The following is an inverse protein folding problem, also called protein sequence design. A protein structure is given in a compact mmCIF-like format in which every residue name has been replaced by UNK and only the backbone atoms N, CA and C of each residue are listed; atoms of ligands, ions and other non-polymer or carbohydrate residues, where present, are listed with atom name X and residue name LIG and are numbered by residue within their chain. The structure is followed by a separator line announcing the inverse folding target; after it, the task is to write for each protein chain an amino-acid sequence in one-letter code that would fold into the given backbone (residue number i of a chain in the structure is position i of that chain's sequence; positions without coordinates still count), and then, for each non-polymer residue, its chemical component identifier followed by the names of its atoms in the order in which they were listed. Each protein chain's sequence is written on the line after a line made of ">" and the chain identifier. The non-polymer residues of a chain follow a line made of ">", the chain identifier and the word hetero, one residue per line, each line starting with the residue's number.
data_IF_584156191406
#
_entry.id   IF_584156191406
#
_cell.length_a   1.000
_cell.length_b   1.000
_cell.length_c   1.000
_cell.angle_alpha   90.00
_cell.angle_beta   90.00
_cell.angle_gamma   90.00
#
_symmetry.space_group_name_H-M   'P 1'
#
loop_
_entity.id
_entity.type
_entity.pdbx_description
1 polymer ?
#
# COMPACT_ATOMS: atom_id res chain seq x y z
N UNK A 1 -3.54 24.39 8.37
CA UNK A 1 -2.59 23.59 7.65
C UNK A 1 -2.75 23.49 6.41
N UNK A 2 -1.64 23.07 6.05
CA UNK A 2 -1.79 23.24 4.11
C UNK A 2 -2.60 21.45 4.24
N UNK A 3 -3.50 21.30 3.20
CA UNK A 3 -4.13 20.07 3.64
C UNK A 3 -4.30 19.52 1.82
N UNK A 4 -4.13 17.72 2.32
CA UNK A 4 -3.57 17.24 0.82
C UNK A 4 -4.37 15.94 1.45
N UNK A 5 -4.62 14.84 0.36
CA UNK A 5 -4.65 13.73 0.45
C UNK A 5 -3.46 12.72 1.19
N UNK A 6 -3.82 12.55 2.09
CA UNK A 6 -2.66 11.91 2.61
C UNK A 6 -2.77 10.14 1.78
N UNK A 7 -1.33 9.55 1.81
CA UNK A 7 -1.28 7.95 1.51
C UNK A 7 -1.65 7.63 2.85
N UNK A 8 -1.06 7.89 3.99
CA UNK A 8 -1.61 7.81 5.76
C UNK A 8 -0.79 6.87 6.48
N UNK A 9 -0.40 5.97 5.26
CA UNK A 9 0.75 5.13 5.89
C UNK A 9 2.30 5.08 5.16
N UNK A 10 2.49 6.66 5.15
CA UNK A 10 3.84 6.37 4.36
C UNK A 10 5.48 5.95 4.72
N UNK A 11 5.66 4.76 4.44
CA UNK A 11 6.91 4.31 4.45
C UNK A 11 7.49 3.41 3.65
N UNK A 12 8.93 3.08 3.51
CA UNK A 12 10.18 2.44 2.67
C UNK A 12 9.33 1.49 2.22
N UNK A 13 9.00 0.94 3.23
CA UNK A 13 8.12 -0.88 2.55
C UNK A 13 6.39 -0.64 2.02
N UNK A 14 6.00 0.65 2.25
CA UNK A 14 5.18 0.77 1.68
C UNK A 14 4.86 0.75 0.00
N UNK A 15 6.35 1.52 -0.08
CA UNK A 15 6.92 1.19 -2.02
C UNK A 15 6.96 -0.03 -2.62
N UNK A 16 6.48 0.18 -3.67
CA UNK A 16 6.60 -1.05 -4.22
C UNK A 16 6.44 -0.77 -6.22
N UNK A 17 5.89 -2.18 -6.34
CA UNK A 17 5.63 -2.81 -7.79
C UNK A 17 4.14 -3.44 -7.71
N UNK A 18 3.20 -2.95 -9.05
CA UNK A 18 2.17 -3.54 -9.56
C UNK A 18 1.60 -3.41 -10.92
N UNK A 19 1.39 -4.11 -11.41
CA UNK A 19 0.64 -3.79 -13.23
C UNK A 19 -0.22 -3.00 -13.12
N UNK A 20 -0.25 -1.95 -13.44
CA UNK A 20 -1.05 -1.01 -14.16
C UNK A 20 -2.47 -1.64 -15.12
N UNK A 21 -3.17 -0.45 -15.64
CA UNK A 21 -4.46 -1.15 -16.33
C UNK A 21 -4.20 -0.90 -17.58
N UNK A 22 -3.16 -1.16 -18.42
CA UNK A 22 -2.37 -1.42 -19.56
C UNK A 22 -1.57 -2.64 -19.57
N UNK A 23 -1.30 -3.34 -18.20
CA UNK A 23 -0.12 -4.17 -17.99
C UNK A 23 0.93 -4.00 -17.75
N UNK A 24 1.33 -3.02 -18.24
CA UNK A 24 2.86 -2.10 -17.57
C UNK A 24 3.20 -2.29 -16.02
N UNK A 25 3.92 -2.55 -15.59
CA UNK A 25 4.50 -2.18 -14.40
C UNK A 25 4.78 -1.07 -13.92
N UNK A 26 4.00 -0.47 -12.79
CA UNK A 26 4.15 0.34 -12.56
C UNK A 26 5.36 0.86 -10.49
N UNK A 27 5.82 1.40 -10.65
CA UNK A 27 6.09 1.24 -8.95
C UNK A 27 5.63 2.62 -8.73
N UNK A 28 4.74 2.22 -7.15
CA UNK A 28 4.36 3.75 -6.27
C UNK A 28 4.11 3.17 -4.86
N UNK A 29 3.31 3.84 -4.30
CA UNK A 29 2.65 3.29 -3.22
C UNK A 29 1.41 2.29 -3.00
N UNK A 30 1.56 1.30 -2.25
CA UNK A 30 0.80 0.05 -2.65
C UNK A 30 -0.12 -0.19 -1.34
N UNK A 31 -0.36 0.56 -0.41
CA UNK A 31 -1.17 0.40 0.26
C UNK A 31 -1.68 1.88 1.15
N UNK A 32 -3.15 1.79 1.22
CA UNK A 32 -3.95 3.20 1.64
C UNK A 32 -5.28 3.22 2.84
N UNK A 33 -4.81 2.33 3.70
CA UNK A 33 -6.20 2.02 4.18
C UNK A 33 -6.03 2.95 5.71
N UNK A 34 -5.25 3.68 5.76
CA UNK A 34 -5.11 4.88 6.53
C UNK A 34 -5.15 6.38 6.03
N UNK A 35 -5.87 6.15 4.19
CA UNK A 35 -5.76 7.69 3.42
C UNK A 35 -6.66 8.26 4.05
N UNK A 36 -6.30 9.70 4.61
CA UNK A 36 -6.92 11.08 4.88
C UNK A 36 -7.10 12.16 4.69
N UNK A 37 -7.92 12.95 4.20
CA UNK A 37 -7.28 14.31 3.86
C UNK A 37 -6.89 14.58 5.68
N UNK A 38 -5.55 15.37 5.61
CA UNK A 38 -4.79 15.75 6.67
C UNK A 38 -3.37 16.96 6.16
N UNK A 39 -2.62 17.09 7.37
CA UNK A 39 -1.42 18.40 7.04
C UNK A 39 -0.81 17.34 6.79
N UNK A 40 -0.03 18.16 4.95
CA UNK A 40 1.06 17.03 4.16
C UNK A 40 2.39 16.74 4.88
N UNK A 41 2.79 17.47 5.94
CA UNK A 41 3.83 17.29 7.10
C UNK A 41 3.98 15.77 7.43
N UNK A 42 2.88 15.20 7.71
CA UNK A 42 2.44 13.91 8.66
C UNK A 42 3.06 12.86 7.42
N UNK A 43 2.77 12.78 6.37
CA UNK A 43 3.41 11.60 5.36
C UNK A 43 5.05 11.92 5.23
N UNK A 44 5.28 12.96 4.86
CA UNK A 44 6.73 13.67 4.63
C UNK A 44 7.25 13.23 6.32
N UNK A 45 6.87 13.34 7.04
CA UNK A 45 7.52 13.05 8.78
C UNK A 45 7.48 11.43 8.89
N UNK A 46 6.81 10.77 8.51
CA UNK A 46 6.66 9.32 8.37
C UNK A 46 7.77 8.98 7.52
N UNK A 47 7.65 9.08 6.35
CA UNK A 47 8.29 8.55 5.46
C UNK A 47 9.78 9.14 5.70
N UNK A 48 10.13 9.92 5.93
CA UNK A 48 11.45 10.29 6.47
C UNK A 48 11.86 9.59 7.80
N UNK A 49 11.17 9.37 8.80
CA UNK A 49 11.74 8.56 9.63
C UNK A 49 11.55 6.78 9.31
N UNK A 50 10.87 6.54 8.35
CA UNK A 50 11.45 5.11 8.01
C UNK A 50 12.47 5.20 6.77
N UNK A 51 13.00 6.19 6.33
CA UNK A 51 14.16 6.21 5.84
C UNK A 51 15.52 6.20 6.93
N UNK A 52 15.25 6.30 7.78
CA UNK A 52 16.24 6.45 9.09
C UNK A 52 16.24 4.71 9.48
N UNK A 53 15.35 4.80 9.71
CA UNK A 53 14.62 3.26 10.45
C UNK A 53 15.43 1.96 9.17
N UNK A 54 14.89 2.24 7.52
CA UNK A 54 15.61 1.13 7.33
C UNK A 54 17.13 1.70 6.51
N UNK A 55 17.77 2.87 7.06
CA UNK A 55 19.01 2.62 7.05
C UNK A 55 19.51 2.11 8.25
N UNK A 56 19.58 1.70 9.67
CA UNK A 56 19.88 1.04 10.71
C UNK A 56 19.43 -0.14 10.04
N UNK A 57 18.61 -0.65 9.87
CA UNK A 57 18.31 -1.89 9.49
C UNK A 57 19.46 -2.69 8.41
N UNK A 58 19.62 -1.49 7.62
CA UNK A 58 20.80 -1.98 6.55
C UNK A 58 22.32 -1.39 6.86
N UNK A 59 22.69 -1.40 8.02
CA UNK A 59 23.81 -1.09 9.02
C UNK A 59 24.23 0.04 8.48
N UNK A 60 23.34 1.21 8.00
CA UNK A 60 24.00 2.38 7.83
C UNK A 60 24.51 3.40 9.13
N UNK A 61 25.14 4.09 8.86
CA UNK A 61 25.86 5.34 9.48
C UNK A 61 25.07 6.05 10.15
N UNK A 62 24.93 6.81 10.97
CA UNK A 62 24.18 8.43 11.16
C UNK A 62 24.03 8.99 9.81
N UNK A 63 25.71 9.52 9.48
CA UNK A 63 25.59 10.59 7.98
C UNK A 63 25.05 9.66 6.79
N UNK A 64 25.02 8.81 6.59
CA UNK A 64 23.97 8.01 5.39
C UNK A 64 22.95 8.25 4.95
N UNK A 65 22.36 7.97 6.28
CA UNK A 65 20.60 7.90 6.44
C UNK A 65 20.02 9.24 6.51
N UNK A 66 21.01 10.36 7.53
CA UNK A 66 21.13 12.05 7.29
C UNK A 66 20.69 12.25 6.27
N UNK A 67 22.40 11.76 5.10
CA UNK A 67 21.93 12.52 3.82
C UNK A 67 20.87 12.10 2.66
N UNK A 68 20.43 10.74 3.24
CA UNK A 68 18.94 10.13 2.56
C UNK A 68 17.83 10.75 2.72
N UNK A 69 17.78 11.72 3.77
CA UNK A 69 16.44 12.20 4.31
C UNK A 69 15.99 13.26 4.29
N UNK A 70 17.75 13.58 3.83
CA UNK A 70 17.62 15.10 2.96
C UNK A 70 17.74 15.06 1.61
N UNK A 71 17.91 14.11 1.07
CA UNK A 71 17.94 13.75 -0.47
C UNK A 71 16.43 13.59 -0.57
N UNK A 72 15.38 12.96 0.19
CA UNK A 72 14.15 12.65 0.33
C UNK A 72 13.46 13.73 0.34
N UNK A 73 13.50 14.85 1.14
CA UNK A 73 12.98 16.42 1.35
C UNK A 73 13.07 16.98 0.12
N UNK A 74 14.60 17.02 -0.11
CA UNK A 74 15.33 18.03 -1.36
C UNK A 74 14.27 17.85 -2.34
N UNK A 75 14.00 16.55 -2.96
CA UNK A 75 13.50 15.93 -3.98
C UNK A 75 11.81 16.29 -4.12
N UNK A 76 11.26 16.17 -2.61
CA UNK A 76 9.84 16.53 -2.51
C UNK A 76 10.00 17.93 -2.73
N UNK A 77 10.43 18.95 -2.32
CA UNK A 77 10.31 19.90 -2.48
C UNK A 77 10.69 20.87 -3.93
N UNK A 78 11.53 20.02 -4.71
CA UNK A 78 12.01 21.02 -5.48
C UNK A 78 10.87 20.02 -7.01
N UNK A 79 10.37 19.22 -6.55
CA UNK A 79 9.01 18.39 -7.31
C UNK A 79 8.09 19.13 -6.79
N UNK A 80 7.44 20.04 -5.91
CA UNK A 80 7.00 20.54 -5.55
C UNK A 80 6.82 21.98 -6.79
N UNK A 81 7.75 22.34 -6.62
CA UNK A 81 8.27 23.47 -7.17
C UNK A 81 8.18 23.58 -8.85
N UNK A 82 7.89 22.21 -8.79
CA UNK A 82 7.69 22.01 -10.48
C UNK A 82 6.53 22.07 -10.87
N UNK A 83 5.76 21.16 -10.20
CA UNK A 83 4.20 20.92 -10.22
C UNK A 83 3.66 22.16 -9.77
N UNK A 84 3.83 22.96 -8.84
CA UNK A 84 3.56 24.61 -9.24
C UNK A 84 3.40 25.41 -10.22
N UNK A 85 4.61 24.85 -10.98
CA UNK A 85 4.85 25.89 -12.65
C UNK A 85 4.16 24.91 -13.68
N UNK A 86 3.22 23.90 -13.42
CA UNK A 86 3.31 23.14 -14.27
C UNK A 86 1.45 23.23 -14.32
N UNK A 87 0.89 22.78 -16.17
CA UNK A 87 -0.12 22.94 -16.38
C UNK A 87 -1.14 21.64 -15.08
N UNK A 88 -2.01 21.76 -14.82
CA UNK A 88 -2.79 21.12 -13.73
C UNK A 88 -3.22 19.83 -14.58
N UNK A 89 -3.14 19.43 -15.70
CA UNK A 89 -3.58 18.71 -16.49
C UNK A 89 -2.30 17.88 -16.33
N UNK A 90 -0.46 18.29 -16.23
CA UNK A 90 0.67 17.37 -16.63
C UNK A 90 0.64 17.00 -15.59
N UNK A 91 0.41 17.84 -13.99
CA UNK A 91 0.59 17.22 -12.75
C UNK A 91 -0.25 16.08 -12.24
N UNK A 92 -1.53 16.49 -13.05
CA UNK A 92 -2.38 14.98 -12.98
C UNK A 92 -2.25 13.92 -13.48
N UNK A 93 -1.17 13.76 -14.43
CA UNK A 93 -0.88 12.91 -15.83
C UNK A 93 0.60 12.44 -15.36
N UNK A 94 1.17 13.02 -14.13
CA UNK A 94 2.99 12.67 -13.89
C UNK A 94 3.17 11.33 -14.01
N UNK A 95 4.32 11.00 -14.30
CA UNK A 95 4.67 9.58 -13.86
C UNK A 95 6.32 9.97 -13.66
N UNK A 96 6.67 8.73 -12.59
CA UNK A 96 7.93 9.15 -12.19
C UNK A 96 8.74 8.28 -13.05
N UNK A 97 9.49 8.36 -13.60
CA UNK A 97 10.56 7.84 -14.92
C UNK A 97 11.50 6.99 -14.17
N UNK A 98 12.24 7.88 -13.26
CA UNK A 98 13.79 7.77 -12.94
C UNK A 98 13.64 5.99 -12.15
N UNK A 99 12.66 5.55 -11.78
CA UNK A 99 12.54 4.11 -11.24
C UNK A 99 13.11 3.25 -11.95
N UNK A 100 13.46 2.91 -13.29
CA UNK A 100 14.17 2.47 -13.95
C UNK A 100 15.75 2.14 -13.66
N UNK A 101 16.41 2.98 -13.46
CA UNK A 101 17.41 3.51 -13.31
C UNK A 101 18.07 2.94 -11.83
N UNK A 102 17.04 2.81 -10.67
CA UNK A 102 17.54 2.57 -9.12
C UNK A 102 17.61 1.55 -8.93
N UNK A 103 18.20 0.71 -8.24
CA UNK A 103 18.48 -0.79 -8.02
C UNK A 103 17.79 -1.88 -7.39
N UNK A 104 17.31 -0.94 -6.29
CA UNK A 104 16.45 -1.31 -5.24
C UNK A 104 14.94 -1.54 -6.20
N UNK A 105 14.56 -0.69 -6.75
CA UNK A 105 12.83 -0.15 -7.55
C UNK A 105 13.33 -1.39 -8.66
N UNK A 106 14.41 -1.81 -9.20
CA UNK A 106 14.45 -2.47 -10.63
C UNK A 106 14.34 -4.14 -10.01
N UNK A 107 14.77 -4.17 -8.76
CA UNK A 107 14.51 -5.55 -8.24
C UNK A 107 13.08 -6.15 -8.43
N UNK A 108 12.48 -4.76 -7.55
CA UNK A 108 11.19 -5.36 -7.06
C UNK A 108 10.21 -5.04 -8.27
N UNK A 109 10.90 -4.79 -9.40
CA UNK A 109 10.01 -4.85 -10.72
C UNK A 109 9.70 -5.97 -11.62
N UNK A 110 11.55 -6.67 -11.10
CA UNK A 110 11.59 -7.94 -11.27
C UNK A 110 11.22 -9.42 -10.74
N UNK A 111 10.98 -8.59 -9.31
CA UNK A 111 10.28 -9.48 -8.69
C UNK A 111 8.72 -10.09 -9.15
N UNK A 112 8.27 -8.90 -9.86
CA UNK A 112 6.78 -7.95 -9.92
C UNK A 112 6.26 -8.91 -11.28
N UNK A 113 7.36 -9.05 -12.12
CA UNK A 113 7.35 -9.75 -13.90
C UNK A 113 7.08 -10.98 -13.62
N UNK A 114 7.77 -11.61 -12.25
CA UNK A 114 7.34 -13.24 -12.31
C UNK A 114 6.21 -13.28 -11.25
N UNK A 115 5.27 -12.87 -10.76
CA UNK A 115 4.39 -12.47 -9.76
C UNK A 115 2.93 -12.80 -10.34
N UNK A 116 2.79 -13.81 -10.98
CA UNK A 116 1.95 -13.99 -11.75
C UNK A 116 0.26 -13.98 -11.50
N UNK A 117 -0.97 -14.12 -11.66
CA UNK A 117 -2.17 -15.21 -11.26
C UNK A 117 -2.08 -16.21 -11.76
N UNK A 118 -1.60 -16.95 -12.26
CA UNK A 118 -0.99 -18.35 -13.06
C UNK A 118 -0.16 -19.04 -11.48
N UNK A 119 0.48 -18.09 -10.99
CA UNK A 119 1.63 -18.87 -10.36
C UNK A 119 0.94 -18.43 -8.85
N UNK A 120 0.03 -17.75 -8.61
CA UNK A 120 -0.96 -17.73 -7.65
C UNK A 120 -2.03 -18.31 -7.49
N UNK A 121 -2.38 -19.49 -8.58
CA UNK A 121 -3.47 -20.17 -8.43
C UNK A 121 -2.13 -21.78 -8.41
N UNK A 122 -1.24 -21.98 -9.06
CA UNK A 122 -0.14 -23.16 -8.59
C UNK A 122 0.04 -23.32 -7.26
N UNK A 123 0.49 -22.13 -6.46
CA UNK A 123 0.39 -22.06 -4.84
C UNK A 123 -0.42 -21.70 -3.95
N UNK A 124 -1.64 -21.64 -4.26
CA UNK A 124 -2.74 -21.23 -3.03
C UNK A 124 -3.58 -22.48 -3.60
N UNK A 125 -3.85 -22.94 -4.95
CA UNK A 125 -4.77 -24.14 -4.94
C UNK A 125 -4.75 -25.73 -5.49
N UNK A 126 -5.55 -26.76 -4.85
CA UNK A 126 -5.55 -28.36 -5.31
C UNK A 126 -6.55 -28.06 -6.08
N UNK A 127 -6.74 -29.36 -7.08
CA UNK A 127 -7.70 -29.75 -8.14
C UNK A 127 -8.34 -30.66 -7.03
N UNK A 128 -10.04 -30.07 -7.54
CA UNK A 128 -10.99 -31.14 -6.36
C UNK A 128 -11.09 -32.10 -7.55
N UNK A 129 -12.04 -33.19 -6.93
CA UNK A 129 -12.23 -35.15 -7.79
C UNK A 129 -12.95 -34.49 -8.89
N UNK A 130 -13.12 -33.33 -9.22
CA UNK A 130 -13.99 -33.00 -10.70
C UNK A 130 -12.24 -32.46 -11.34
N UNK A 131 -11.62 -32.10 -10.75
CA UNK A 131 -10.44 -31.23 -11.35
C UNK A 131 -10.64 -29.47 -11.25
N UNK A 132 -11.20 -28.77 -10.69
CA UNK A 132 -11.79 -27.68 -10.10
C UNK A 132 -11.17 -27.45 -9.43
N UNK A 133 -9.71 -26.15 -9.25
CA UNK A 133 -9.40 -25.16 -8.52
C UNK A 133 -9.75 -25.23 -7.44
N UNK A 134 -9.62 -25.57 -6.00
CA UNK A 134 -9.91 -25.51 -4.70
C UNK A 134 -8.59 -25.01 -3.70
N UNK A 135 -9.30 -23.64 -2.94
CA UNK A 135 -7.74 -22.88 -2.10
C UNK A 135 -7.53 -24.22 -0.75
N UNK A 136 -6.16 -24.74 -0.54
CA UNK A 136 -5.42 -25.27 0.26
C UNK A 136 -5.86 -24.72 1.60
N UNK A 137 -5.96 -25.70 2.62
CA UNK A 137 -6.02 -24.87 4.07
C UNK A 137 -4.60 -24.98 4.29
N UNK A 138 -3.99 -24.17 4.81
CA UNK A 138 -2.86 -23.46 5.65
C UNK A 138 -3.15 -22.67 6.58
N UNK A 139 -4.20 -22.73 7.30
CA UNK A 139 -4.39 -22.20 8.94
C UNK A 139 -2.91 -22.45 9.20
N UNK A 140 -2.81 -21.09 10.34
CA UNK A 140 -3.76 -19.71 10.23
C UNK A 140 -3.55 -19.12 9.01
N UNK A 141 -3.22 -19.12 8.35
CA UNK A 141 -1.85 -18.09 7.14
C UNK A 141 -3.45 -17.55 6.21
N UNK A 142 -3.87 -18.97 6.00
CA UNK A 142 -4.58 -19.23 4.65
C UNK A 142 -5.89 -19.99 4.70
N UNK A 143 -7.07 -20.38 4.34
CA UNK A 143 -8.16 -21.42 4.30
C UNK A 143 -9.05 -21.40 3.29
N UNK A 144 -9.84 -22.33 2.77
CA UNK A 144 -11.17 -22.24 2.56
C UNK A 144 -12.38 -22.04 3.37
N UNK A 145 -13.01 -21.12 3.00
CA UNK A 145 -14.31 -20.64 3.64
C UNK A 145 -15.77 -21.65 3.65
N UNK A 146 -16.43 -21.66 4.41
CA UNK A 146 -17.39 -21.76 4.86
C UNK A 146 -18.13 -22.38 3.67
N UNK A 147 -19.11 -22.63 3.08
CA UNK A 147 -19.78 -22.12 1.97
C UNK A 147 -21.01 -21.36 2.23
N UNK A 148 -21.32 -21.50 3.80
CA UNK A 148 -22.47 -20.35 3.62
C UNK A 148 -21.61 -19.10 4.13
N UNK A 149 -20.43 -18.41 4.30
CA UNK A 149 -19.15 -17.76 4.12
C UNK A 149 -18.97 -17.26 2.98
N UNK A 150 -18.58 -18.13 2.18
CA UNK A 150 -18.63 -18.20 0.30
C UNK A 150 -19.92 -17.40 -0.39
N UNK A 151 -21.10 -17.81 -0.09
CA UNK A 151 -22.33 -17.17 -0.49
C UNK A 151 -22.48 -15.82 0.20
N UNK A 152 -22.26 -14.94 1.02
CA UNK A 152 -22.11 -14.30 1.28
C UNK A 152 -20.90 -13.26 0.88
N UNK A 153 -19.87 -13.43 0.74
CA UNK A 153 -19.31 -12.86 0.06
C UNK A 153 -19.07 -12.42 -1.30
N UNK A 154 -19.93 -13.94 -2.00
CA UNK A 154 -20.31 -13.70 -3.28
C UNK A 154 -21.37 -12.83 -3.74
N UNK A 155 -22.52 -12.54 -2.65
CA UNK A 155 -23.54 -11.74 -3.12
C UNK A 155 -22.85 -10.27 -2.53
N UNK A 156 -21.76 -9.81 -1.80
CA UNK A 156 -20.92 -8.62 -1.47
C UNK A 156 -20.25 -8.32 -2.72
N UNK A 157 -20.43 -9.23 -4.01
CA UNK A 157 -19.85 -8.83 -5.18
C UNK A 157 -20.66 -8.12 -6.18
N UNK A 158 -21.73 -7.99 -5.60
CA UNK A 158 -22.88 -7.28 -6.31
C UNK A 158 -22.82 -5.74 -6.09
N UNK A 159 -22.96 -5.66 -4.57
CA UNK A 159 -22.37 -3.83 -4.47
C UNK A 159 -21.19 -3.49 -4.96
N UNK A 160 -20.10 -4.10 -5.16
CA UNK A 160 -18.68 -4.34 -5.61
C UNK A 160 -18.46 -4.19 -7.40
N UNK A 161 -19.51 -4.69 -7.69
CA UNK A 161 -20.06 -4.11 -9.24
C UNK A 161 -20.67 -3.09 -9.70
N UNK A 162 -21.60 -2.42 -8.50
CA UNK A 162 -21.72 -1.20 -8.99
C UNK A 162 -20.83 0.03 -8.90
N UNK A 163 -19.62 0.02 -8.07
CA UNK A 163 -18.60 0.86 -8.07
C UNK A 163 -17.73 1.13 -8.73
N UNK A 164 -17.61 -0.14 -9.53
CA UNK A 164 -16.39 -0.12 -10.78
C UNK A 164 -17.14 0.56 -12.02
N UNK A 165 -15.93 1.11 -13.09
CA UNK A 165 -16.16 1.73 -13.85
C UNK A 165 -17.41 1.15 -15.48
N UNK A 166 -17.70 1.82 -15.98
CA UNK A 166 -18.74 1.04 -17.13
C UNK A 166 -17.81 -0.04 -18.09
N UNK A 167 -16.65 0.14 -17.96
CA UNK A 167 -16.13 -0.61 -19.26
C UNK A 167 -15.19 -1.57 -17.92
N UNK A 168 -14.91 -1.51 -16.98
CA UNK A 168 -14.33 -2.74 -16.32
C UNK A 168 -15.64 -3.68 -15.88
N UNK A 169 -17.21 -2.84 -15.68
CA UNK A 169 -17.82 -3.83 -15.58
C UNK A 169 -17.89 -4.88 -16.51
N UNK A 170 -18.19 -4.59 -17.54
CA UNK A 170 -17.92 -5.30 -18.92
C UNK A 170 -16.88 -6.26 -18.65
N UNK A 171 -15.59 -6.17 -18.22
CA UNK A 171 -14.58 -7.03 -18.51
C UNK A 171 -14.74 -7.55 -17.01
N UNK A 172 -15.29 -7.47 -15.94
CA UNK A 172 -15.36 -8.05 -14.66
C UNK A 172 -16.54 -9.37 -14.97
N UNK A 173 -17.89 -9.02 -15.86
CA UNK A 173 -18.59 -9.96 -16.24
C UNK A 173 -18.35 -11.14 -16.92
N UNK A 174 -17.08 -11.32 -17.39
CA UNK A 174 -16.90 -12.48 -18.28
C UNK A 174 -15.57 -13.62 -17.26
N UNK A 175 -16.08 -12.93 -16.05
CA UNK A 175 -15.28 -13.90 -15.23
C UNK A 175 -16.13 -14.36 -13.93
N UNK A 176 -15.70 -15.87 -13.57
CA UNK A 176 -17.28 -16.28 -12.94
C UNK A 176 -16.25 -17.08 -11.41
N UNK A 177 -17.08 -16.79 -10.76
CA UNK A 177 -16.00 -17.39 -9.08
C UNK A 177 -16.06 -18.81 -9.31
N UNK A 178 -15.10 -19.74 -8.30
CA UNK A 178 -14.19 -20.56 -8.88
C UNK A 178 -14.66 -20.72 -6.89
N UNK A 179 -13.91 -20.31 -5.88
CA UNK A 179 -14.20 -21.13 -4.70
C UNK A 179 -13.06 -19.63 -4.06
N UNK A 180 -13.56 -19.59 -2.49
CA UNK A 180 -13.76 -18.47 -1.75
C UNK A 180 -12.81 -18.83 -0.45
N UNK A 181 -11.48 -17.87 -0.51
CA UNK A 181 -10.66 -18.09 0.95
C UNK A 181 -10.75 -17.23 1.96
N UNK A 182 -10.01 -17.28 3.08
CA UNK A 182 -9.65 -15.99 3.81
C UNK A 182 -8.16 -15.91 3.96
N UNK A 183 -7.54 -14.88 4.18
CA UNK A 183 -6.12 -14.74 4.19
C UNK A 183 -5.76 -13.56 5.31
N UNK A 184 -5.03 -14.04 6.64
CA UNK A 184 -4.61 -13.60 7.46
C UNK A 184 -3.42 -12.59 6.75
N UNK A 185 -3.41 -11.02 6.56
CA UNK A 185 -2.65 -10.44 6.20
C UNK A 185 -2.55 -9.31 7.26
N UNK A 186 -0.77 -8.86 7.35
CA UNK A 186 -0.08 -7.90 7.54
C UNK A 186 -0.13 -8.29 9.41
N UNK A 187 0.59 -7.15 10.25
CA UNK A 187 0.74 -6.36 11.74
C UNK A 187 -0.39 -5.64 11.63
N UNK A 188 -0.85 -4.97 11.09
CA UNK A 188 -1.84 -4.31 11.20
C UNK A 188 -3.04 -4.52 11.43
N UNK A 189 -3.50 -5.86 10.44
CA UNK A 189 -4.92 -6.16 9.96
C UNK A 189 -5.13 -7.11 10.93
N UNK A 190 -4.42 -8.11 11.11
CA UNK A 190 -4.65 -9.05 13.02
C UNK A 190 -5.82 -9.04 12.93
N UNK A 191 -7.14 -9.74 13.24
CA UNK A 191 -8.16 -9.48 13.58
C UNK A 191 -9.24 -8.87 12.56
N UNK A 192 -9.12 -8.66 11.66
CA UNK A 192 -9.68 -8.01 10.88
C UNK A 192 -9.60 -9.04 9.69
N UNK A 193 -11.34 -8.99 8.51
CA UNK A 193 -11.54 -9.95 7.58
C UNK A 193 -10.85 -9.62 6.50
N UNK A 194 -10.75 -10.39 5.79
CA UNK A 194 -9.81 -10.71 4.29
C UNK A 194 -10.15 -12.11 3.28
N UNK A 195 -11.09 -11.82 2.40
CA UNK A 195 -11.49 -12.92 1.87
C UNK A 195 -11.01 -12.51 0.35
N UNK A 196 -10.46 -13.70 -0.37
CA UNK A 196 -10.05 -13.85 -1.48
C UNK A 196 -11.16 -15.15 -2.10
N UNK A 197 -11.65 -14.26 -3.53
CA UNK A 197 -12.31 -14.92 -4.55
C UNK A 197 -11.34 -15.21 -5.36
N UNK A 198 -11.25 -16.70 -5.99
CA UNK A 198 -10.80 -17.20 -6.85
C UNK A 198 -11.57 -16.76 -7.94
N UNK A 199 -11.63 -16.06 -9.29
CA UNK A 199 -12.29 -16.55 -10.64
C UNK A 199 -12.14 -16.90 -11.86
N UNK A 200 -12.30 -17.55 -12.73
CA UNK A 200 -11.77 -18.21 -13.96
C UNK A 200 -12.62 -17.15 -15.56
N UNK A 201 -11.82 -16.67 -16.02
CA UNK A 201 -12.46 -15.99 -16.96
C UNK A 201 -12.16 -16.84 -18.46
N UNK A 202 -11.19 -16.93 -19.60
CA UNK A 202 -11.27 -17.58 -20.64
C UNK A 202 -11.07 -18.80 -20.40
N UNK A 203 -11.48 -19.60 -19.41
CA UNK A 203 -10.68 -20.95 -19.02
C UNK A 203 -9.65 -21.14 -18.04
N UNK A 204 -9.18 -22.10 -17.92
CA UNK A 204 -8.10 -22.61 -16.29
C UNK A 204 -7.03 -22.05 -15.99
N UNK A 205 -6.82 -21.03 -17.65
CA UNK A 205 -5.49 -20.57 -16.93
C UNK A 205 -5.51 -19.33 -17.25
N UNK A 206 -6.75 -18.20 -17.03
CA UNK A 206 -7.45 -17.13 -17.06
C UNK A 206 -7.64 -16.97 -15.41
N UNK A 207 -6.73 -17.32 -14.67
CA UNK A 207 -7.24 -16.54 -12.83
C UNK A 207 -7.74 -15.03 -12.44
N UNK A 208 -8.38 -14.54 -12.13
CA UNK A 208 -8.20 -13.81 -11.45
C UNK A 208 -8.62 -13.62 -9.79
N UNK A 209 -7.71 -13.29 -9.18
CA UNK A 209 -7.61 -13.45 -7.23
C UNK A 209 -8.30 -11.99 -6.75
N UNK A 210 -9.49 -11.69 -6.51
CA UNK A 210 -9.88 -10.48 -5.95
C UNK A 210 -9.78 -10.57 -4.56
N UNK A 211 -9.71 -9.49 -3.87
CA UNK A 211 -9.21 -9.42 -2.50
C UNK A 211 -10.35 -8.61 -1.58
N UNK A 212 -10.96 -8.85 -0.99
CA UNK A 212 -12.22 -8.40 -0.26
C UNK A 212 -11.70 -7.99 1.16
N UNK A 213 -10.62 -6.94 1.16
CA UNK A 213 -10.47 -6.51 2.71
C UNK A 213 -11.37 -5.78 3.69
N UNK A 214 -11.26 -6.11 4.54
CA UNK A 214 -11.85 -5.14 5.45
C UNK A 214 -11.21 -3.51 6.10
N UNK A 215 -11.93 -2.68 5.85
CA UNK A 215 -11.47 -1.32 5.83
C UNK A 215 -11.90 -0.86 7.71
N UNK A 216 -11.39 0.27 8.20
CA UNK A 216 -12.07 0.51 9.46
C UNK A 216 -11.52 2.05 9.63
N UNK A 217 -12.25 3.04 10.11
CA UNK A 217 -11.78 3.85 10.29
C UNK A 217 -10.55 4.16 10.55
N UNK A 218 -9.52 5.24 10.20
CA UNK A 218 -8.31 5.82 10.10
C UNK A 218 -7.89 6.24 11.31
N UNK A 219 -6.76 5.18 11.79
CA UNK A 219 -6.04 5.83 12.91
C UNK A 219 -6.21 7.26 13.61
N UNK A 220 -5.56 7.76 12.16
CA UNK A 220 -6.06 9.32 12.01
C UNK A 220 -6.83 10.22 12.65
N UNK A 221 -8.94 9.29 12.26
CA UNK A 221 -9.28 9.85 12.95
C UNK A 221 -9.38 10.24 14.23
N UNK A 222 -9.02 10.30 15.49
CA UNK A 222 -8.36 10.50 16.32
C UNK A 222 -8.39 12.13 16.47
N UNK A 223 -7.14 12.50 15.33
CA UNK A 223 -6.63 13.76 15.38
C UNK A 223 -7.60 14.82 14.22
N UNK A 224 -8.43 13.78 13.59
CA UNK A 224 -9.27 14.85 12.57
C UNK A 224 -10.69 14.34 12.89
N UNK A 225 -11.34 14.94 13.54
CA UNK A 225 -13.21 14.37 14.48
C UNK A 225 -13.77 15.07 13.47
N UNK A 226 -13.51 16.03 12.52
CA UNK A 226 -14.52 16.45 11.65
C UNK A 226 -14.53 15.80 10.26
N UNK A 227 -13.57 14.91 10.19
CA UNK A 227 -13.28 14.35 8.70
C UNK A 227 -14.42 13.26 8.98
N UNK A 228 -15.86 13.10 8.74
CA UNK A 228 -16.24 11.44 8.70
C UNK A 228 -16.31 10.94 7.34
N UNK A 229 -16.22 9.61 7.11
CA UNK A 229 -16.05 8.92 6.14
C UNK A 229 -17.49 7.82 6.26
N UNK A 230 -18.49 8.17 5.37
CA UNK A 230 -19.70 7.04 5.76
C UNK A 230 -19.36 5.39 5.32
N UNK A 231 -18.21 5.24 4.72
CA UNK A 231 -17.93 3.98 4.00
C UNK A 231 -16.27 3.70 4.06
N UNK A 232 -15.90 3.03 4.84
CA UNK A 232 -14.08 3.00 4.72
C UNK A 232 -13.58 2.94 3.70
N UNK A 233 -14.02 1.08 3.07
CA UNK A 233 -13.42 0.75 1.56
C UNK A 233 -13.57 1.85 0.64
N UNK A 234 -14.84 2.41 0.79
CA UNK A 234 -14.74 3.63 -0.63
C UNK A 234 -13.82 4.77 -0.15
N UNK A 235 -13.42 5.01 1.09
CA UNK A 235 -12.43 6.09 1.64
C UNK A 235 -11.02 5.86 1.17
N UNK A 236 -10.74 4.28 1.58
CA UNK A 236 -9.47 3.78 0.56
C UNK A 236 -8.94 3.51 -0.53
N UNK A 237 -10.39 3.27 -1.38
CA UNK A 237 -10.37 3.31 -2.66
C UNK A 237 -10.11 4.61 -3.66
N UNK A 238 -11.16 5.66 -2.96
CA UNK A 238 -11.03 7.16 -3.29
C UNK A 238 -9.87 7.75 -3.27
N UNK A 239 -9.39 8.08 -1.93
CA UNK A 239 -7.75 8.47 -1.70
C UNK A 239 -6.68 7.73 -2.49
N UNK A 240 -6.68 6.51 -2.58
CA UNK A 240 -5.92 5.85 -3.48
C UNK A 240 -5.79 6.53 -4.79
N UNK A 241 -7.11 6.72 -5.75
CA UNK A 241 -7.10 7.52 -6.41
C UNK A 241 -6.85 8.88 -7.03
N UNK A 242 -6.91 9.41 -5.94
CA UNK A 242 -6.57 10.92 -5.92
C UNK A 242 -5.37 10.70 -5.61
N UNK A 243 -4.61 10.34 -5.27
CA UNK A 243 -2.73 9.91 -5.28
C UNK A 243 -2.64 9.56 -6.13
N UNK A 244 -2.72 8.71 -7.26
CA UNK A 244 -1.94 7.63 -7.47
C UNK A 244 -2.48 7.92 -9.33
N UNK A 245 -1.83 8.74 -10.32
CA UNK A 245 -2.45 8.73 -11.74
C UNK A 245 -2.52 7.38 -12.35
N UNK A 246 -1.88 6.41 -11.27
CA UNK A 246 -2.40 4.91 -12.48
C UNK A 246 -2.44 4.02 -10.96
N UNK A 247 -4.10 3.30 -10.90
CA UNK A 247 -4.73 2.37 -10.08
C UNK A 247 -5.22 1.04 -10.55
N UNK A 248 -5.96 0.19 -9.74
CA UNK A 248 -5.99 -1.46 -10.42
C UNK A 248 -7.67 -0.53 -10.78
N UNK A 249 -7.46 -1.40 -12.27
CA UNK A 249 -8.79 -1.33 -12.32
C UNK A 249 -9.69 -2.17 -12.09
N UNK A 250 -9.96 -3.03 -11.11
CA UNK A 250 -10.81 -3.41 -10.42
C UNK A 250 -10.49 -3.08 -8.95
N UNK A 251 -10.23 -1.82 -8.69
CA UNK A 251 -10.13 -0.82 -7.05
C UNK A 251 -11.67 -0.73 -7.22
N UNK A 252 -12.23 -0.98 -6.25
CA UNK A 252 -13.57 -0.79 -5.70
C UNK A 252 -13.98 -0.89 -4.25
N UNK A 253 -15.00 -0.91 -3.66
CA UNK A 253 -15.27 -1.27 -2.24
C UNK A 253 -16.92 -1.65 -2.19
N UNK A 254 -17.05 -2.54 -0.95
CA UNK A 254 -18.59 -3.39 -1.21
C UNK A 254 -18.31 -3.75 0.43
N UNK A 255 -19.85 -3.53 0.91
CA UNK A 255 -20.29 -3.85 2.11
C UNK A 255 -20.75 -5.24 2.33
N UNK A 256 -20.60 -5.65 3.55
CA UNK A 256 -20.99 -7.04 4.12
C UNK A 256 -20.97 -7.41 5.25
N UNK A 257 -22.50 -8.12 5.99
CA UNK A 257 -22.23 -8.18 7.33
C UNK A 257 -22.32 -7.17 8.22
N UNK A 258 -22.72 -5.42 8.18
CA UNK A 258 -21.90 -4.75 9.05
C UNK A 258 -20.60 -3.83 8.42
N UNK A 259 -19.63 -4.46 7.58
CA UNK A 259 -18.42 -4.10 7.66
C UNK A 259 -18.26 -3.65 5.78
N UNK A 260 -17.03 -2.72 6.08
CA UNK A 260 -16.99 -2.42 4.97
C UNK A 260 -15.61 -2.61 4.28
N UNK A 261 -15.47 -2.81 3.09
CA UNK A 261 -14.47 -3.48 2.77
C UNK A 261 -13.64 -2.56 0.67
N UNK A 262 -12.33 -2.84 1.01
CA UNK A 262 -11.56 -2.53 0.15
C UNK A 262 -12.13 -3.62 -0.96
N UNK A 263 -12.40 -3.33 -2.14
CA UNK A 263 -12.03 -4.85 -2.99
C UNK A 263 -10.82 -4.57 -4.17
N UNK A 264 -10.33 -5.13 -4.28
CA UNK A 264 -8.91 -5.03 -5.18
C UNK A 264 -7.66 -6.52 -5.64
N UNK A 265 -7.37 -6.18 -6.86
CA UNK A 265 -6.70 -7.90 -7.41
C UNK A 265 -5.64 -7.80 -6.46
N UNK A 266 -5.80 -9.37 -6.19
CA UNK A 266 -4.52 -9.79 -5.04
C UNK A 266 -3.51 -10.12 -6.07
N UNK A 267 -2.12 -9.49 -5.31
CA UNK A 267 -0.78 -10.12 -6.01
C UNK A 267 -0.59 -9.98 -7.18
N UNK A 268 -1.66 -9.47 -8.13
CA UNK A 268 -1.25 -8.92 -9.70
C UNK A 268 0.18 -8.65 -9.70
N UNK A 269 1.49 -8.94 -10.49
CA UNK A 269 2.34 -8.64 -10.33
C UNK A 269 2.87 -7.49 -8.95
N UNK A 270 3.07 -8.32 -8.07
CA UNK A 270 3.40 -7.83 -6.70
C UNK A 270 5.14 -7.96 -6.74
N UNK A 271 5.61 -6.70 -6.48
CA UNK A 271 7.26 -7.22 -5.72
C UNK A 271 7.02 -5.13 -4.36
N UNK A 272 7.83 -5.51 -3.72
CA UNK A 272 8.18 -5.12 -2.57
C UNK A 272 9.95 -4.71 -2.87
N UNK A 273 9.98 -3.22 -2.16
CA UNK A 273 11.73 -2.96 -1.37
C UNK A 273 12.34 -4.56 -0.46
N UNK A 274 13.26 -4.83 -1.21
CA UNK A 274 13.88 -5.40 -0.22
C UNK A 274 15.12 -4.86 0.35
N UNK A 275 15.42 -4.94 1.45
CA UNK A 275 16.28 -4.22 2.24
C UNK A 275 17.49 -4.36 2.31
N UNK A 276 18.07 -5.40 1.98
CA UNK A 276 19.44 -6.06 1.08
C UNK A 276 20.00 -4.89 0.26
N UNK A 277 18.91 -4.42 -0.62
CA UNK A 277 19.39 -3.86 -1.80
C UNK A 277 19.59 -2.23 -1.31
N UNK A 278 19.14 -1.92 0.01
CA UNK A 278 18.72 -0.35 0.15
C UNK A 278 20.69 0.06 0.86
N UNK A 279 21.47 -0.93 0.80
CA UNK A 279 23.08 -1.32 1.12
C UNK A 279 23.46 -0.04 0.19
N UNK A 280 24.87 0.23 0.58
CA UNK A 280 25.59 1.44 -0.46
C UNK A 280 24.53 2.90 -0.70
N UNK A 281 24.94 3.28 -1.71
CA UNK A 281 23.74 4.17 -2.69
C UNK A 281 22.44 3.80 -2.59
N UNK A 282 21.78 2.53 -2.40
CA UNK A 282 20.44 2.19 -2.75
C UNK A 282 19.48 3.15 -2.21
N UNK A 283 19.58 3.31 -0.26
CA UNK A 283 18.72 4.35 0.52
C UNK A 283 18.40 5.31 -0.22
N UNK A 284 19.50 6.56 -0.73
CA UNK A 284 19.69 7.46 -0.84
C UNK A 284 18.93 7.19 -2.39
N UNK A 285 18.57 6.65 -3.49
CA UNK A 285 18.65 6.64 -4.43
C UNK A 285 16.57 6.12 -4.51
N UNK A 286 16.58 5.51 -3.47
CA UNK A 286 15.37 5.18 -3.28
C UNK A 286 14.42 6.08 -2.55
N UNK A 287 15.22 6.92 -1.51
CA UNK A 287 14.99 8.07 -0.64
C UNK A 287 14.59 9.63 -2.08
N UNK A 288 15.34 9.25 -2.95
CA UNK A 288 15.04 10.96 -3.79
C UNK A 288 13.46 10.31 -4.74
N UNK A 289 13.42 9.10 -4.78
CA UNK A 289 12.60 8.40 -5.73
C UNK A 289 11.01 8.71 -5.24
N UNK A 290 11.13 7.84 -3.35
CA UNK A 290 10.23 8.54 -2.48
C UNK A 290 9.15 9.88 -2.54
N UNK A 291 10.81 10.95 -2.72
CA UNK A 291 10.32 12.17 -2.10
C UNK A 291 9.55 12.99 -3.79
N UNK A 292 9.85 11.99 -5.06
CA UNK A 292 8.72 12.98 -5.70
C UNK A 292 7.56 11.86 -6.04
N UNK A 293 7.76 10.98 -6.08
CA UNK A 293 6.19 9.99 -5.94
C UNK A 293 5.07 10.66 -4.82
N UNK A 294 5.35 11.16 -3.62
CA UNK A 294 5.12 11.55 -2.10
C UNK A 294 4.70 13.31 -3.28
N UNK A 295 5.50 13.97 -3.41
CA UNK A 295 5.61 15.15 -4.58
C UNK A 295 4.25 15.06 -5.15
N UNK A 296 4.37 14.05 -6.27
CA UNK A 296 3.00 13.86 -6.89
C UNK A 296 1.64 13.62 -6.45
N UNK A 297 1.70 12.73 -5.47
CA UNK A 297 0.66 12.36 -4.96
C UNK A 297 0.10 13.57 -4.20
N UNK A 298 1.04 14.48 -3.53
CA UNK A 298 0.49 15.70 -2.33
C UNK A 298 -0.11 16.81 -3.70
N UNK A 299 0.73 16.78 -4.72
CA UNK A 299 0.28 17.58 -5.79
C UNK A 299 -0.86 18.03 -7.06
N UNK A 300 -1.22 16.18 -6.50
CA UNK A 300 -2.60 15.87 -7.64
C UNK A 300 -3.57 16.23 -6.30
N UNK A 301 -3.86 16.23 -5.08
CA UNK A 301 -4.81 15.90 -4.56
C UNK A 301 -4.31 17.11 -3.22
N UNK A 302 -4.00 18.24 -3.11
CA UNK A 302 -3.81 19.73 -2.94
C UNK A 302 -3.03 20.67 -3.40
N UNK A 303 -2.22 21.72 -2.33
CA UNK A 303 -1.89 23.41 -3.24
C UNK A 303 -0.48 23.09 -3.54
N UNK A 304 -0.20 22.85 -4.44
CA UNK A 304 1.20 22.74 -4.80
C UNK A 304 1.77 23.73 -4.48
N UNK A 305 1.33 25.32 -5.00
CA UNK A 305 1.58 26.83 -5.06
C UNK A 305 1.86 27.09 -3.18
N UNK A 306 1.18 26.69 -2.35
CA UNK A 306 1.02 26.77 -0.93
C UNK A 306 2.11 26.01 -0.18
N UNK A 307 2.67 24.44 -0.66
CA UNK A 307 3.47 23.86 -0.47
C UNK A 307 4.87 24.44 -0.66
N UNK A 308 5.31 24.56 -1.91
CA UNK A 308 6.38 25.29 -2.37
C UNK A 308 6.56 26.65 -1.37
N UNK A 309 5.52 27.49 -1.37
CA UNK A 309 5.49 28.29 -0.42
C UNK A 309 6.77 28.65 0.97
N UNK A 310 5.51 27.08 1.19
CA UNK A 310 6.05 26.94 2.58
C UNK A 310 7.65 26.38 2.74
N UNK A 311 7.63 25.31 1.91
CA UNK A 311 9.26 24.97 1.75
C UNK A 311 10.06 25.87 1.58
N UNK A 312 10.24 27.00 0.68
CA UNK A 312 10.90 27.74 0.46
C UNK A 312 12.22 27.01 -0.16
N UNK A 313 13.32 27.69 0.30
CA UNK A 313 14.74 27.18 -0.55
C UNK A 313 14.58 25.55 -0.09
N UNK A 314 13.96 24.91 0.72
CA UNK A 314 14.00 23.90 0.83
C UNK A 314 15.28 23.42 2.17
N UNK A 315 15.93 24.19 1.98
CA UNK A 315 17.33 24.02 3.62
C UNK A 315 16.78 23.72 4.69
N UNK A 316 16.03 24.43 5.10
CA UNK A 316 15.33 24.97 6.53
C UNK A 316 14.31 23.56 6.58
N UNK A 317 13.62 23.46 5.75
CA UNK A 317 12.59 22.55 5.91
C UNK A 317 13.22 21.05 5.84
N UNK A 318 14.16 20.60 5.17
CA UNK A 318 14.84 19.30 5.27
C UNK A 318 15.84 19.49 6.29
N UNK A 319 16.81 20.62 7.23
CA UNK A 319 16.95 20.22 8.58
C UNK A 319 16.12 19.84 9.46
N UNK A 320 14.66 20.39 9.47
CA UNK A 320 13.65 20.13 10.05
C UNK A 320 13.55 18.94 10.43
N UNK A 321 12.60 18.52 8.98
CA UNK A 321 12.45 17.28 9.05
C UNK A 321 13.30 15.80 9.04
N UNK A 322 15.11 16.05 9.14
CA UNK A 322 15.78 15.06 9.24
C UNK A 322 16.25 15.04 10.75
N UNK A 323 15.84 16.13 11.23
CA UNK A 323 16.32 16.27 13.06
C UNK A 323 14.45 15.41 13.51
N UNK A 324 13.86 15.75 13.11
CA UNK A 324 12.76 15.19 13.49
C UNK A 324 12.63 13.52 13.19
N UNK A 325 12.93 12.98 12.09
CA UNK A 325 13.55 11.93 11.79
C UNK A 325 13.82 11.23 12.43
N UNK A 326 15.48 10.90 12.91
CA UNK A 326 15.93 10.64 13.51
C UNK A 326 15.26 10.72 15.05
N UNK A 327 15.19 11.80 16.09
CA UNK A 327 14.42 11.48 16.76
C UNK A 327 13.08 10.66 16.70
N UNK A 328 12.34 10.48 15.97
CA UNK A 328 10.94 9.74 15.92
C UNK A 328 11.58 8.28 15.91
N UNK A 329 12.54 7.85 14.66
CA UNK A 329 13.21 6.77 15.09
C UNK A 329 14.06 5.97 16.19
N UNK A 330 14.02 7.33 16.61
CA UNK A 330 14.65 6.46 18.55
C UNK A 330 13.58 6.52 18.99
N UNK A 331 12.20 7.14 18.89
CA UNK A 331 11.53 6.77 20.03
C UNK A 331 11.01 5.85 19.52
N UNK A 332 10.55 5.53 18.16
CA UNK A 332 10.18 4.03 17.50
C UNK A 332 10.65 2.61 17.71
N UNK A 333 12.11 2.62 18.05
CA UNK A 333 13.18 1.85 18.40
C UNK A 333 12.83 1.58 19.94
N UNK A 334 12.76 2.71 20.56
CA UNK A 334 12.62 2.26 22.03
C UNK A 334 11.27 1.81 22.15
N UNK A 335 10.04 2.32 21.61
CA UNK A 335 8.52 1.97 21.99
C UNK A 335 8.88 0.30 21.91
N UNK A 336 8.92 -0.35 20.40
CA UNK A 336 9.41 -1.77 20.01
C UNK A 336 10.52 -2.26 21.15
N UNK A 337 11.48 -1.73 22.07
CA UNK A 337 12.06 -2.51 22.76
C UNK A 337 11.26 -3.04 24.28
N UNK A 338 10.19 -2.13 24.62
CA UNK A 338 9.21 -1.59 25.52
C UNK A 338 8.25 -2.84 25.23
N UNK A 339 7.92 -2.92 24.07
CA UNK A 339 7.17 -3.86 23.65
C UNK A 339 7.39 -5.57 24.22
N UNK A 340 8.97 -5.50 23.41
CA UNK A 340 9.73 -6.73 23.71
C UNK A 340 10.20 -7.25 24.83
N UNK A 341 10.11 -6.10 26.15
CA UNK A 341 10.28 -6.15 27.25
C UNK A 341 9.13 -6.74 27.97
N UNK A 342 7.89 -6.13 27.32
CA UNK A 342 6.39 -6.40 28.13
C UNK A 342 5.99 -7.75 27.95
N UNK A 343 6.80 -8.15 26.30
CA UNK A 343 6.21 -9.63 26.25
C UNK A 343 7.23 -10.85 27.38
N UNK A 344 8.28 -10.36 27.39
CA UNK A 344 9.29 -11.05 28.08
C UNK A 344 8.98 -11.19 29.25
N UNK A 345 8.35 -10.20 30.16
CA UNK A 345 7.91 -9.93 31.15
C UNK A 345 6.54 -10.23 31.78
N UNK A 346 5.89 -10.55 30.72
CA UNK A 346 4.49 -11.48 30.50
C UNK A 346 3.09 -10.64 30.57
N UNK A 347 3.61 -9.28 30.74
CA UNK A 347 2.70 -8.25 30.69
C UNK A 347 1.74 -8.20 29.29
N UNK A 348 2.33 -8.71 27.89
CA UNK A 348 1.46 -9.04 26.38
C UNK A 348 1.50 -10.95 26.26
N UNK A 349 0.75 -11.18 26.69
CA UNK A 349 0.61 -12.50 25.88
C UNK A 349 0.41 -12.99 24.53
N UNK A 350 1.71 -14.08 23.92
CA UNK A 350 1.57 -14.05 22.68
C UNK A 350 0.67 -15.36 22.77
N UNK A 351 -0.16 -15.48 21.25
CA UNK A 351 -1.01 -16.26 20.90
C UNK A 351 -0.16 -17.75 20.48
N UNK A 352 -0.40 -19.10 21.14
CA UNK A 352 -0.10 -20.10 20.33
C UNK A 352 -0.28 -20.38 19.41
N UNK A 353 0.82 -20.27 18.14
CA UNK A 353 0.31 -20.44 16.91
C UNK A 353 0.48 -21.57 16.40
N UNK A 354 0.89 -22.99 17.19
CA UNK A 354 0.68 -24.45 16.67
C UNK A 354 0.00 -24.46 16.22
N UNK A 355 0.18 -25.23 14.92
CA UNK A 355 -0.84 -25.81 14.40
C UNK A 355 -2.04 -27.09 14.99
N UNK A 356 -2.93 -27.14 14.54
CA UNK A 356 -3.40 -27.57 15.37
C UNK A 356 -3.33 -29.33 14.91
N UNK A 357 -2.83 -30.02 15.27
CA UNK A 357 -1.80 -31.40 14.26
C UNK A 357 -3.34 -31.66 13.55
#
# INVERSE_FOLDING_TARGET
>A
DIEVQLCGDAHVQNLGSFAGPDGRLVFDFNDFDETIEGPWEWDVKRMAASIVLAGREANHRHATYSVAVEAFVQRYSTSMEQFAGEPILQVARHQTHRQQQVKPITAALRQSQRATPCDLLRKLTTPDEHGTPRFRDKKPVFWRVTDHEAEQVLRALDLYYETLRPESQRMFHLFRPIDVGFKVVGTGSVGMRNYVVLMEGNGPADPLFLQLKQEVASAYNRYRPHIVHEHQGRRAAQGQRSIQPISDLLLGWSSMGGHDFLVRQLNDHKGSIDLEQLKGSGLESLAEVAGELMARGHARSGDACMITGYCGSGAKVSKAIRDFAIEYADQTEADFAAFQNAIKANKVHLADLTPAA
#
